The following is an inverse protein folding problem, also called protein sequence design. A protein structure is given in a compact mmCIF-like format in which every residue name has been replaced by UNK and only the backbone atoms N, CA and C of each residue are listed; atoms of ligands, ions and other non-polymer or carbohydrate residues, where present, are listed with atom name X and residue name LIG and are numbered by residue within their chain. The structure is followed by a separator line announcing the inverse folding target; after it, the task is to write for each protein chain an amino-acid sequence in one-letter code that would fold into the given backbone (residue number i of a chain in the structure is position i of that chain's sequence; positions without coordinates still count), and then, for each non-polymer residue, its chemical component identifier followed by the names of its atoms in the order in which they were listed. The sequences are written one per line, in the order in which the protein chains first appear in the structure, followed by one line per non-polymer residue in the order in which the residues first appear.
data_IF_555583673147
#
_entry.id   IF_555583673147
#
_cell.length_a   1.000
_cell.length_b   1.000
_cell.length_c   1.000
_cell.angle_alpha   90.00
_cell.angle_beta   90.00
_cell.angle_gamma   90.00
#
_symmetry.space_group_name_H-M   'P 1'
#
loop_
_entity.id
_entity.type
_entity.pdbx_description
1 polymer ?
#
# COMPACT_ATOMS: atom_id res chain seq x y z
N UNK A 1 6.28 -50.46 -18.77
CA UNK A 1 5.65 -49.87 -17.41
C UNK A 1 6.04 -48.37 -16.85
N UNK A 2 4.06 -48.06 -17.51
CA UNK A 2 4.28 -46.52 -17.57
C UNK A 2 4.08 -46.16 -16.23
N UNK A 3 4.63 -45.11 -15.27
CA UNK A 3 4.55 -44.92 -13.81
C UNK A 3 3.00 -44.09 -13.97
N UNK A 4 2.15 -45.01 -13.21
CA UNK A 4 0.98 -44.64 -12.34
C UNK A 4 1.60 -43.66 -11.78
N UNK A 5 1.19 -42.46 -12.08
CA UNK A 5 1.29 -41.15 -11.39
C UNK A 5 0.05 -41.33 -10.41
N UNK A 6 0.71 -41.41 -9.02
CA UNK A 6 0.32 -41.55 -8.08
C UNK A 6 -0.64 -40.14 -7.57
N UNK A 7 -2.32 -40.36 -8.03
CA UNK A 7 -3.31 -39.31 -7.65
C UNK A 7 -2.55 -38.20 -7.09
N UNK A 8 -1.93 -38.67 -5.18
CA UNK A 8 -1.56 -37.71 -4.41
C UNK A 8 -0.85 -36.72 -5.43
N UNK A 9 0.35 -37.26 -5.92
CA UNK A 9 1.53 -36.56 -6.99
C UNK A 9 0.69 -35.31 -7.65
N UNK A 10 -0.28 -35.71 -8.50
CA UNK A 10 -1.29 -35.11 -9.20
C UNK A 10 -1.74 -33.79 -8.67
N UNK A 11 -2.41 -33.90 -7.44
CA UNK A 11 -2.97 -33.29 -6.59
C UNK A 11 -2.47 -32.14 -6.12
N UNK A 12 -0.76 -32.30 -5.58
CA UNK A 12 0.06 -31.74 -4.72
C UNK A 12 0.46 -31.16 -5.88
N UNK A 13 1.13 -31.12 -7.17
CA UNK A 13 1.60 -30.77 -8.34
C UNK A 13 0.38 -29.48 -8.89
N UNK A 14 -0.94 -29.92 -8.75
CA UNK A 14 -2.25 -28.68 -9.25
C UNK A 14 -2.10 -27.77 -8.33
N UNK A 15 -1.62 -27.70 -6.48
CA UNK A 15 -1.97 -26.87 -5.48
C UNK A 15 -0.20 -26.18 -5.51
N UNK A 16 0.47 -26.60 -6.06
CA UNK A 16 1.74 -26.35 -5.76
C UNK A 16 1.93 -25.23 -7.48
N UNK A 17 1.24 -25.16 -8.23
CA UNK A 17 1.40 -24.56 -9.47
C UNK A 17 0.53 -23.09 -8.88
N UNK A 18 -0.85 -23.34 -8.52
CA UNK A 18 -1.76 -22.45 -7.89
C UNK A 18 -1.14 -21.62 -6.89
N UNK A 19 -0.21 -22.25 -5.96
CA UNK A 19 0.33 -21.66 -4.75
C UNK A 19 1.60 -20.45 -5.76
N UNK A 20 2.44 -21.17 -6.91
CA UNK A 20 3.34 -20.47 -7.35
C UNK A 20 2.92 -19.46 -7.84
N UNK A 21 1.16 -19.42 -8.53
CA UNK A 21 1.13 -18.38 -9.41
C UNK A 21 0.35 -16.85 -8.55
N UNK A 22 -0.25 -17.42 -7.57
CA UNK A 22 -0.70 -16.74 -6.40
C UNK A 22 0.55 -15.94 -6.12
N UNK A 23 1.66 -16.46 -5.73
CA UNK A 23 2.82 -16.04 -5.27
C UNK A 23 3.34 -14.97 -6.20
N UNK A 24 3.41 -15.03 -7.50
CA UNK A 24 4.04 -14.16 -8.88
C UNK A 24 3.20 -13.26 -9.15
N UNK A 25 1.59 -13.04 -8.53
CA UNK A 25 0.56 -12.19 -8.75
C UNK A 25 -0.05 -11.75 -7.53
N UNK A 26 0.12 -12.25 -6.56
CA UNK A 26 -0.55 -11.57 -5.64
C UNK A 26 0.45 -11.14 -4.52
N UNK A 27 0.65 -9.46 -4.61
CA UNK A 27 1.94 -8.99 -3.84
C UNK A 27 1.87 -9.56 -2.28
N UNK A 28 2.38 -10.36 -1.32
CA UNK A 28 2.10 -10.72 -0.05
C UNK A 28 2.43 -9.44 0.52
N UNK A 29 2.87 -8.62 0.29
CA UNK A 29 2.79 -7.22 1.19
C UNK A 29 1.82 -6.45 0.20
N UNK A 30 0.86 -5.49 0.68
CA UNK A 30 0.57 -4.24 0.09
C UNK A 30 2.07 -3.48 -0.22
N UNK A 31 2.19 -2.78 -1.42
CA UNK A 31 3.09 -1.76 -1.17
C UNK A 31 2.77 -0.69 -0.57
N UNK A 32 3.82 -0.73 0.50
CA UNK A 32 3.78 0.28 1.57
C UNK A 32 3.03 1.40 1.88
N UNK A 33 1.79 1.49 2.50
CA UNK A 33 0.57 2.99 1.94
C UNK A 33 1.89 4.21 2.16
N UNK A 34 2.12 4.83 0.92
CA UNK A 34 3.64 5.36 0.35
C UNK A 34 4.15 5.95 1.93
N UNK A 35 5.38 5.52 1.93
CA UNK A 35 6.29 5.71 3.05
C UNK A 35 6.22 7.59 3.56
N UNK A 36 5.98 7.94 4.89
CA UNK A 36 5.35 9.01 5.03
C UNK A 36 6.25 10.17 4.40
N UNK A 37 4.95 10.77 4.10
CA UNK A 37 5.21 11.65 2.66
C UNK A 37 6.25 12.92 3.38
N UNK A 38 6.48 12.92 4.76
CA UNK A 38 7.30 14.05 5.62
C UNK A 38 9.14 13.70 4.92
N UNK A 39 9.58 14.07 4.12
CA UNK A 39 11.26 13.39 4.01
C UNK A 39 11.85 13.57 4.94
N UNK A 40 11.61 14.46 6.26
CA UNK A 40 12.26 14.26 7.51
C UNK A 40 11.54 13.63 8.63
N UNK A 41 10.66 12.71 8.29
CA UNK A 41 10.08 11.40 9.12
C UNK A 41 11.29 10.49 9.12
N UNK A 42 11.84 9.74 10.59
CA UNK A 42 12.67 9.10 10.86
C UNK A 42 12.04 8.25 11.48
N UNK A 43 13.08 6.84 11.89
CA UNK A 43 12.72 6.12 12.99
C UNK A 43 12.76 6.52 14.84
N UNK A 44 13.83 7.50 14.49
CA UNK A 44 14.11 8.44 15.85
C UNK A 44 12.63 9.29 16.31
N UNK A 45 12.13 9.84 15.06
CA UNK A 45 10.71 10.37 15.22
C UNK A 45 9.48 9.53 15.69
N UNK A 46 9.68 8.27 15.13
CA UNK A 46 8.54 6.86 15.30
C UNK A 46 8.69 6.80 16.54
N UNK A 47 10.09 6.12 17.08
CA UNK A 47 10.38 5.79 18.52
C UNK A 47 10.06 7.11 19.80
N UNK A 48 10.15 8.41 19.27
CA UNK A 48 9.79 9.46 20.51
C UNK A 48 8.55 9.63 20.45
N UNK A 49 7.79 9.83 19.39
CA UNK A 49 6.14 9.71 18.91
C UNK A 49 5.50 8.05 20.04
N UNK A 50 5.83 7.43 19.86
CA UNK A 50 5.51 6.31 20.58
C UNK A 50 5.92 6.27 22.08
N UNK A 51 7.24 6.77 22.94
CA UNK A 51 7.07 6.63 24.01
C UNK A 51 6.19 8.21 24.26
N UNK A 52 6.16 9.10 23.39
CA UNK A 52 5.33 10.30 24.09
C UNK A 52 3.13 9.44 24.68
N UNK A 53 3.48 8.67 23.33
CA UNK A 53 1.91 8.00 23.51
C UNK A 53 1.92 7.08 24.87
N UNK A 54 2.76 6.33 24.98
CA UNK A 54 3.11 5.61 25.82
C UNK A 54 2.96 6.37 27.22
N UNK A 55 3.70 7.25 27.77
CA UNK A 55 3.62 8.40 29.06
C UNK A 55 2.12 8.83 28.96
N UNK A 56 1.78 9.27 27.65
CA UNK A 56 0.26 9.64 28.00
C UNK A 56 -0.72 8.91 28.23
N UNK A 57 -0.57 7.80 27.78
CA UNK A 57 -1.24 6.78 28.51
C UNK A 57 -1.59 6.25 29.59
N UNK A 58 -0.27 6.27 30.16
CA UNK A 58 0.16 6.10 31.71
C UNK A 58 -0.38 7.15 32.31
N UNK A 59 -0.33 8.61 31.90
CA UNK A 59 -0.68 9.72 32.83
C UNK A 59 -1.99 9.65 32.17
N UNK A 60 -3.12 9.65 31.50
CA UNK A 60 -4.33 9.41 31.44
C UNK A 60 -5.07 8.64 32.37
N UNK A 61 -4.44 7.55 32.40
CA UNK A 61 -4.76 5.84 33.57
C UNK A 61 -4.99 6.47 34.82
N UNK A 62 -3.34 7.37 35.29
CA UNK A 62 -3.23 7.07 36.61
C UNK A 62 -2.90 8.83 36.54
N UNK A 63 -3.24 9.96 36.67
CA UNK A 63 -3.00 11.12 36.85
C UNK A 63 -2.32 11.63 38.19
N UNK A 64 -0.99 10.89 38.38
CA UNK A 64 -0.09 11.42 39.15
C UNK A 64 0.85 12.44 38.66
N UNK A 65 1.25 13.06 39.57
CA UNK A 65 2.96 14.37 39.51
C UNK A 65 3.61 13.63 39.14
N UNK A 66 4.11 12.55 39.39
CA UNK A 66 5.61 11.92 38.88
C UNK A 66 5.04 11.58 37.42
N UNK A 67 3.92 10.80 36.63
CA UNK A 67 3.28 10.79 35.60
C UNK A 67 3.22 12.03 34.89
N UNK A 68 2.46 12.87 34.69
CA UNK A 68 2.47 14.29 34.63
C UNK A 68 3.85 14.78 34.01
N UNK A 69 5.38 14.34 34.79
CA UNK A 69 6.53 15.06 34.56
C UNK A 69 7.13 14.49 33.49
N UNK A 70 6.80 12.76 33.50
CA UNK A 70 6.97 11.53 32.66
C UNK A 70 6.70 12.14 31.13
N UNK A 71 5.65 12.22 31.53
CA UNK A 71 4.87 12.51 29.98
C UNK A 71 5.01 14.33 29.24
N UNK A 72 5.51 15.34 30.36
CA UNK A 72 6.26 16.43 29.83
C UNK A 72 7.60 16.23 29.12
N UNK A 73 8.12 15.18 29.73
CA UNK A 73 9.59 15.21 29.54
C UNK A 73 9.59 14.18 28.25
N UNK A 74 8.50 13.52 28.09
CA UNK A 74 8.40 12.79 26.49
C UNK A 74 8.08 13.68 25.16
N UNK A 75 7.07 14.66 25.33
CA UNK A 75 6.98 15.53 25.13
C UNK A 75 7.89 16.07 24.54
N UNK A 76 8.56 16.74 25.26
CA UNK A 76 9.87 17.87 25.33
C UNK A 76 10.43 17.13 24.38
N UNK A 77 11.03 16.11 24.46
CA UNK A 77 12.07 15.16 23.50
C UNK A 77 11.58 14.99 22.32
N UNK A 78 10.53 14.54 22.01
CA UNK A 78 9.54 14.43 20.86
C UNK A 78 9.36 15.46 20.08
N UNK A 79 8.88 16.47 20.62
CA UNK A 79 9.04 18.04 19.66
C UNK A 79 10.48 18.06 19.50
N UNK A 80 11.62 18.11 20.75
CA UNK A 80 12.83 18.15 19.95
C UNK A 80 13.71 17.50 18.73
N UNK A 81 13.15 16.05 18.64
CA UNK A 81 13.47 15.02 17.56
C UNK A 81 12.91 15.13 16.51
N UNK A 82 11.55 15.92 16.43
CA UNK A 82 11.02 16.31 14.96
C UNK A 82 11.96 17.58 14.36
N UNK A 83 12.11 18.41 15.59
CA UNK A 83 12.55 19.94 14.69
C UNK A 83 13.89 20.09 14.26
N UNK A 84 14.98 18.53 14.95
CA UNK A 84 15.89 18.50 14.51
C UNK A 84 16.13 17.70 13.86
N UNK A 85 15.17 16.52 13.14
CA UNK A 85 15.31 15.74 12.17
C UNK A 85 14.76 16.80 10.70
N UNK A 86 13.62 17.21 10.95
CA UNK A 86 13.32 18.62 10.31
C UNK A 86 14.32 19.25 9.72
N UNK A 87 15.20 19.68 10.54
CA UNK A 87 15.96 20.42 10.23
C UNK A 87 17.66 20.21 8.88
N UNK A 88 17.99 18.77 9.93
CA UNK A 88 18.81 17.97 9.59
C UNK A 88 18.42 17.55 7.96
N UNK A 89 17.21 16.78 7.50
CA UNK A 89 16.30 16.55 6.04
C UNK A 89 16.76 18.21 5.33
N UNK A 90 16.13 19.37 5.46
CA UNK A 90 16.39 20.12 5.31
C UNK A 90 17.55 20.75 4.36
N UNK A 91 18.78 21.19 5.73
CA UNK A 91 20.31 20.71 5.15
C UNK A 91 20.94 19.78 4.25
N UNK A 92 20.38 18.21 4.40
CA UNK A 92 20.74 16.83 3.67
C UNK A 92 20.00 17.36 2.48
N UNK A 93 18.71 18.33 1.75
CA UNK A 93 18.08 18.61 0.84
C UNK A 93 19.14 19.91 -0.12
N UNK A 94 19.48 20.65 0.67
CA UNK A 94 19.86 21.76 0.21
C UNK A 94 21.44 21.73 -0.33
N UNK A 95 22.29 20.70 0.37
CA UNK A 95 23.49 20.13 0.34
C UNK A 95 23.52 19.13 -0.94
N UNK A 96 21.89 18.33 -1.32
CA UNK A 96 21.65 17.67 -2.84
C UNK A 96 21.27 18.60 -3.83
N UNK A 97 21.27 20.09 -3.90
CA UNK A 97 21.09 20.91 -5.35
C UNK A 97 22.62 20.89 -6.19
N UNK A 98 22.31 20.76 -6.85
CA UNK A 98 23.32 21.39 -8.28
C UNK A 98 23.05 21.32 -9.58
N UNK A 99 23.44 22.29 -10.14
CA UNK A 99 23.24 23.05 -11.60
C UNK A 99 22.44 21.72 -12.37
N UNK A 100 22.63 20.64 -11.96
CA UNK A 100 21.47 19.74 -13.21
C UNK A 100 20.50 19.66 -12.68
N UNK A 101 20.14 20.24 -11.21
CA UNK A 101 18.87 19.88 -10.71
C UNK A 101 17.54 20.85 -11.41
N UNK A 102 16.69 19.96 -12.02
CA UNK A 102 15.62 21.06 -12.42
C UNK A 102 14.73 21.80 -11.58
N UNK A 103 14.13 22.44 -12.27
CA UNK A 103 13.30 23.98 -10.88
C UNK A 103 12.30 22.77 -10.62
N UNK A 104 11.56 21.98 -11.50
CA UNK A 104 10.62 20.94 -11.56
C UNK A 104 10.29 20.25 -10.01
N UNK A 105 12.25 19.51 -9.91
CA UNK A 105 12.15 18.76 -8.99
C UNK A 105 12.24 19.23 -7.41
N UNK A 106 12.84 20.56 -7.58
CA UNK A 106 13.15 21.95 -6.69
C UNK A 106 12.04 21.98 -5.95
N UNK A 107 10.95 22.60 -6.82
CA UNK A 107 9.49 22.30 -6.67
C UNK A 107 8.95 21.07 -5.90
N UNK A 108 9.10 20.26 -6.44
CA UNK A 108 8.51 19.32 -5.75
C UNK A 108 8.60 19.01 -4.52
N UNK A 109 10.29 18.79 -4.42
CA UNK A 109 10.43 18.83 -2.81
C UNK A 109 10.12 20.23 -1.70
N UNK A 110 10.33 21.02 -2.70
CA UNK A 110 10.08 22.09 -1.42
C UNK A 110 8.51 22.15 -0.92
N UNK A 111 7.66 21.86 -1.75
CA UNK A 111 6.39 20.95 -1.76
C UNK A 111 6.02 20.10 -0.69
N UNK A 112 6.56 19.16 -0.97
CA UNK A 112 6.75 17.75 0.20
C UNK A 112 7.45 18.41 1.85
N UNK A 113 8.26 19.37 1.66
CA UNK A 113 8.71 19.81 3.55
C UNK A 113 7.47 20.54 3.67
N UNK A 114 6.83 20.97 2.94
CA UNK A 114 5.47 22.17 3.20
C UNK A 114 4.27 21.05 3.80
N UNK A 115 4.38 19.43 3.46
CA UNK A 115 3.40 18.95 3.69
C UNK A 115 2.39 19.28 2.27
N UNK A 116 2.54 19.60 1.17
CA UNK A 116 1.61 20.63 0.06
C UNK A 116 2.07 18.83 -0.76
N UNK A 117 1.09 18.04 -0.41
CA UNK A 117 1.11 16.62 -1.68
C UNK A 117 0.09 16.66 -2.73
N UNK A 118 0.74 16.37 -3.96
CA UNK A 118 -0.32 16.45 -5.01
C UNK A 118 -0.87 15.19 -4.67
N UNK A 119 -2.47 15.45 -4.33
CA UNK A 119 -3.65 14.24 -4.01
C UNK A 119 -3.07 12.93 -5.21
N UNK A 120 -3.77 12.06 -4.65
CA UNK A 120 -4.00 11.05 -5.75
C UNK A 120 -4.89 11.40 -6.73
N UNK A 121 -3.51 11.19 -8.05
CA UNK A 121 -4.41 11.46 -9.11
C UNK A 121 -5.29 10.07 -9.41
N UNK A 122 -6.99 9.86 -10.04
CA UNK A 122 -7.18 8.50 -10.05
C UNK A 122 -6.67 8.21 -11.43
N UNK A 123 -6.07 7.35 -12.11
CA UNK A 123 -5.51 6.71 -13.11
C UNK A 123 -6.30 6.74 -13.66
N UNK A 124 -6.10 7.46 -15.34
CA UNK A 124 -7.28 7.39 -16.53
C UNK A 124 -6.84 5.31 -17.03
N UNK A 125 -8.10 5.50 -17.15
CA UNK A 125 -8.22 3.95 -17.68
C UNK A 125 -8.83 4.23 -19.68
N UNK A 126 -7.86 3.53 -20.00
CA UNK A 126 -7.86 3.82 -21.57
C UNK A 126 -8.34 2.41 -22.30
N UNK A 127 -9.76 2.56 -22.31
CA UNK A 127 -10.32 1.33 -23.30
C UNK A 127 -10.55 1.80 -24.64
N UNK A 128 -10.45 0.65 -25.41
CA UNK A 128 -10.49 1.06 -27.21
C UNK A 128 -11.91 1.94 -27.54
N UNK A 129 -12.67 1.49 -26.54
CA UNK A 129 -14.25 2.62 -26.33
C UNK A 129 -13.97 4.06 -25.85
N UNK A 130 -13.40 4.52 -25.04
CA UNK A 130 -13.06 5.99 -24.57
C UNK A 130 -11.78 5.90 -23.60
N UNK A 131 -11.87 6.99 -23.02
CA UNK A 131 -11.11 7.71 -21.86
C UNK A 131 -11.54 7.94 -20.69
N UNK A 132 -11.76 6.66 -19.32
CA UNK A 132 -12.57 6.93 -18.50
C UNK A 132 -11.63 7.46 -16.57
N UNK A 133 -12.06 8.32 -16.53
CA UNK A 133 -11.39 9.52 -15.46
C UNK A 133 -11.83 9.58 -14.19
N UNK A 134 -13.67 9.64 -14.04
CA UNK A 134 -14.23 9.81 -12.78
C UNK A 134 -14.08 8.03 -12.51
N UNK A 135 -13.71 8.11 -10.98
CA UNK A 135 -14.24 7.27 -10.52
C UNK A 135 -15.04 6.09 -10.28
N UNK A 136 -15.97 6.44 -10.39
CA UNK A 136 -16.86 5.68 -10.92
C UNK A 136 -16.98 5.29 -12.57
N UNK A 137 -16.47 5.98 -13.29
CA UNK A 137 -16.55 5.13 -14.95
C UNK A 137 -15.40 4.21 -14.72
N UNK A 138 -13.84 4.39 -13.72
CA UNK A 138 -12.85 3.93 -13.93
C UNK A 138 -13.17 2.34 -13.10
N UNK A 139 -13.98 2.45 -12.03
CA UNK A 139 -14.78 1.01 -11.23
C UNK A 139 -15.56 0.13 -12.22
N UNK A 140 -16.48 0.94 -12.88
CA UNK A 140 -17.29 0.34 -14.04
C UNK A 140 -16.85 -0.30 -15.04
N UNK A 141 -15.99 0.05 -15.14
CA UNK A 141 -14.72 -0.45 -16.69
C UNK A 141 -14.31 -1.21 -16.39
N UNK A 142 -13.35 -1.55 -14.85
CA UNK A 142 -12.91 -2.55 -14.36
C UNK A 142 -13.75 -3.86 -14.18
N UNK A 143 -15.00 -3.29 -13.67
CA UNK A 143 -16.30 -4.50 -13.41
C UNK A 143 -16.76 -5.10 -14.46
N UNK A 144 -16.91 -4.34 -15.47
CA UNK A 144 -17.13 -4.98 -17.05
C UNK A 144 -16.07 -6.18 -17.08
N UNK A 145 -15.30 -5.28 -17.48
CA UNK A 145 -13.61 -6.32 -17.63
C UNK A 145 -13.56 -7.54 -17.03
N UNK A 146 -13.77 -7.28 -15.41
CA UNK A 146 -13.56 -9.21 -14.72
C UNK A 146 -15.43 -9.55 -15.17
N UNK A 147 -16.57 -9.22 -15.20
CA UNK A 147 -17.52 -9.53 -15.57
C UNK A 147 -17.51 -10.50 -17.33
N UNK A 148 -16.72 -10.17 -18.39
CA UNK A 148 -16.42 -10.34 -19.29
C UNK A 148 -15.31 -11.44 -19.31
N UNK A 149 -14.12 -11.69 -18.44
CA UNK A 149 -13.49 -12.82 -18.18
C UNK A 149 -13.99 -14.17 -17.85
N UNK A 150 -14.80 -13.86 -16.69
CA UNK A 150 -15.69 -14.61 -15.90
C UNK A 150 -16.85 -14.85 -16.26
N UNK A 151 -16.85 -14.87 -17.96
CA UNK A 151 -17.94 -14.71 -18.56
C UNK A 151 -18.11 -16.57 -18.74
N UNK A 152 -19.57 -17.10 -18.63
CA UNK A 152 -19.36 -18.75 -19.69
C UNK A 152 -18.45 -18.62 -20.73
N UNK A 153 -18.35 -17.78 -21.51
CA UNK A 153 -17.99 -17.61 -22.79
C UNK A 153 -16.44 -18.00 -22.73
N UNK A 154 -15.74 -17.58 -21.46
CA UNK A 154 -14.40 -18.24 -21.36
C UNK A 154 -13.91 -19.08 -21.02
N UNK A 155 -15.36 -19.98 -20.46
CA UNK A 155 -15.00 -21.92 -19.86
C UNK A 155 -14.74 -22.40 -21.47
N UNK A 156 -14.01 -23.84 -20.90
CA UNK A 156 -13.98 -24.69 -21.86
C UNK A 156 -15.16 -25.36 -21.88
N UNK A 157 -15.83 -25.83 -23.55
CA UNK A 157 -16.91 -25.75 -23.84
C UNK A 157 -17.16 -27.45 -22.72
N UNK A 158 -16.43 -28.20 -22.52
CA UNK A 158 -17.03 -29.61 -21.71
C UNK A 158 -17.44 -29.17 -20.23
N UNK A 159 -16.84 -27.82 -19.64
CA UNK A 159 -17.27 -27.15 -18.58
C UNK A 159 -18.61 -26.95 -18.34
N UNK A 160 -18.88 -26.03 -19.82
CA UNK A 160 -20.20 -25.88 -19.74
C UNK A 160 -21.18 -26.96 -19.89
N UNK A 161 -21.00 -27.98 -20.23
CA UNK A 161 -21.88 -28.92 -20.57
C UNK A 161 -21.99 -29.48 -18.67
N UNK A 162 -21.15 -29.44 -18.41
CA UNK A 162 -21.78 -30.08 -16.82
C UNK A 162 -21.96 -28.88 -16.52
N UNK A 163 -21.71 -27.77 -16.43
CA UNK A 163 -22.55 -26.85 -15.28
C UNK A 163 -23.79 -26.72 -16.27
N UNK A 164 -24.22 -26.73 -17.41
CA UNK A 164 -25.90 -26.64 -17.72
C UNK A 164 -26.70 -27.69 -17.01
N UNK A 165 -26.03 -29.01 -17.12
CA UNK A 165 -26.60 -30.61 -16.33
C UNK A 165 -26.82 -30.23 -14.89
N UNK A 166 -26.14 -29.63 -14.35
CA UNK A 166 -26.18 -28.74 -13.09
C UNK A 166 -27.29 -28.14 -12.72
N UNK A 167 -27.22 -26.66 -13.35
CA UNK A 167 -28.02 -25.90 -13.07
C UNK A 167 -29.82 -26.38 -13.46
N UNK A 168 -29.73 -27.61 -14.36
CA UNK A 168 -31.03 -27.81 -14.50
C UNK A 168 -31.65 -29.06 -13.66
N UNK A 169 -30.87 -29.75 -12.72
CA UNK A 169 -31.59 -30.45 -11.62
C UNK A 169 -31.93 -29.70 -10.26
N UNK A 170 -31.95 -27.70 -10.69
CA UNK A 170 -32.96 -27.22 -9.54
C UNK A 170 -34.29 -26.94 -9.69
#
# INVERSE_FOLDING_TARGET
MIPSCNINDAVQNGIDCIIRAADASIPKRSPSPRKYRRPWWNDACRDACREQRKCWGIFRRYPTTENLIAFKRARANARRIRRRSQRESWIRFLSSITSNTSSADLWKKVKAANGIYKEFTFPVINTGTGSYSSPLDVANAIGASFADISSSRSYNPHFLEIKRRAEQMI
#
